data_IF_067723237980
#
_entry.id   IF_067723237980
#
_cell.length_a   1.000
_cell.length_b   1.000
_cell.length_c   1.000
_cell.angle_alpha   90.00
_cell.angle_beta   90.00
_cell.angle_gamma   90.00
#
_symmetry.space_group_name_H-M   'P 1'
#
loop_
_entity.id
_entity.type
_entity.pdbx_description
1 polymer ?
#
# COMPACT_ATOMS: atom_id res chain seq x y z
N UNK A 1 8.53 5.18 22.34
CA UNK A 1 6.73 4.82 22.30
C UNK A 1 6.63 4.69 23.68
N UNK A 2 6.31 4.24 24.97
CA UNK A 2 5.97 4.69 26.00
C UNK A 2 5.94 6.24 26.63
N UNK A 3 6.99 6.78 26.44
CA UNK A 3 7.06 8.61 26.61
C UNK A 3 6.68 8.98 25.59
N UNK A 4 6.64 8.71 24.25
CA UNK A 4 6.48 9.65 23.24
C UNK A 4 5.04 9.85 22.82
N UNK A 5 4.01 8.66 23.33
CA UNK A 5 2.90 8.51 23.20
C UNK A 5 1.99 9.33 24.56
N UNK A 6 2.91 9.32 25.15
CA UNK A 6 2.57 10.55 26.74
C UNK A 6 2.35 11.94 26.79
N UNK A 7 3.53 12.38 25.64
CA UNK A 7 3.71 13.72 25.96
C UNK A 7 3.26 14.53 25.04
N UNK A 8 2.24 13.92 24.20
CA UNK A 8 1.34 14.54 23.28
C UNK A 8 1.65 15.97 22.32
N UNK A 9 3.09 15.87 22.39
CA UNK A 9 3.87 17.28 22.03
C UNK A 9 4.92 17.08 21.10
N UNK A 10 5.28 15.75 20.50
CA UNK A 10 6.07 15.57 19.13
C UNK A 10 7.23 15.58 19.49
N UNK A 11 7.76 16.06 20.96
CA UNK A 11 9.48 15.58 21.43
C UNK A 11 10.05 14.56 21.33
N UNK A 12 10.95 14.20 20.19
CA UNK A 12 11.70 13.25 19.95
C UNK A 12 13.38 13.21 21.40
N UNK A 13 12.76 12.47 22.58
CA UNK A 13 14.27 12.32 23.52
C UNK A 13 15.47 11.76 22.65
N UNK A 14 16.54 12.14 22.11
CA UNK A 14 17.51 11.35 21.28
C UNK A 14 17.85 10.80 23.02
N UNK A 15 18.29 10.02 23.13
CA UNK A 15 19.73 9.70 24.77
C UNK A 15 21.04 9.57 23.80
N UNK A 16 21.14 11.14 23.61
CA UNK A 16 22.64 11.63 23.85
C UNK A 16 23.28 11.65 25.00
N UNK A 17 24.23 11.43 25.55
CA UNK A 17 24.86 11.77 27.31
C UNK A 17 25.07 13.51 27.37
N UNK A 18 24.31 13.93 26.43
CA UNK A 18 24.22 15.77 26.57
C UNK A 18 22.75 16.23 26.48
N UNK A 19 22.24 16.18 27.11
CA UNK A 19 20.94 16.74 27.88
C UNK A 19 20.75 18.00 27.08
N UNK A 20 20.58 18.15 25.72
CA UNK A 20 19.87 19.22 25.38
C UNK A 20 18.28 19.04 24.68
N UNK A 21 17.42 19.06 25.64
CA UNK A 21 15.89 19.40 25.40
C UNK A 21 16.31 20.36 24.03
N UNK A 22 15.67 19.42 22.98
CA UNK A 22 15.49 20.24 22.08
C UNK A 22 14.12 20.75 21.76
N UNK A 23 13.99 21.96 22.55
CA UNK A 23 12.59 22.52 21.54
C UNK A 23 11.79 22.67 20.37
N UNK A 24 11.34 21.85 19.86
CA UNK A 24 10.91 22.31 18.58
C UNK A 24 10.11 23.44 18.21
N UNK A 25 10.35 24.60 17.90
CA UNK A 25 9.30 24.96 17.06
C UNK A 25 8.82 25.08 15.71
N UNK A 26 7.71 24.63 15.76
CA UNK A 26 7.23 23.50 14.51
C UNK A 26 6.23 24.94 14.25
N UNK A 27 6.87 25.78 12.80
CA UNK A 27 6.22 26.84 12.07
C UNK A 27 5.95 26.09 10.65
N UNK A 28 6.48 24.48 10.53
CA UNK A 28 6.15 24.00 9.25
C UNK A 28 4.67 22.72 9.22
N UNK A 29 3.91 22.98 8.14
CA UNK A 29 2.63 22.21 8.17
C UNK A 29 3.15 20.88 8.41
N UNK A 30 2.48 19.78 9.20
CA UNK A 30 3.23 18.41 9.91
C UNK A 30 2.12 17.66 8.67
N UNK A 31 0.92 17.92 8.56
CA UNK A 31 -0.16 17.29 7.81
C UNK A 31 -0.01 16.78 5.97
N UNK A 32 -0.74 15.86 5.98
CA UNK A 32 -1.04 15.69 4.47
C UNK A 32 -1.62 16.56 3.80
N UNK A 33 -1.64 16.84 2.45
CA UNK A 33 -2.82 17.94 1.40
C UNK A 33 -4.07 17.59 1.72
N UNK A 34 -4.48 16.38 1.65
CA UNK A 34 -5.60 15.85 1.85
C UNK A 34 -6.41 16.35 3.64
N UNK A 35 -5.55 15.88 4.14
CA UNK A 35 -6.43 16.17 5.86
C UNK A 35 -5.85 17.97 5.88
N UNK A 36 -5.10 18.21 5.38
CA UNK A 36 -5.55 20.01 5.07
C UNK A 36 -6.42 20.50 4.29
N UNK A 37 -6.80 20.42 3.37
CA UNK A 37 -7.55 20.44 2.56
C UNK A 37 -9.43 20.27 2.66
N UNK A 38 -9.42 19.00 3.58
CA UNK A 38 -10.49 18.55 4.58
C UNK A 38 -10.64 19.36 5.53
N UNK A 39 -10.05 19.63 6.40
CA UNK A 39 -10.20 20.76 7.42
C UNK A 39 -9.71 22.00 7.37
N UNK A 40 -9.41 22.03 6.16
CA UNK A 40 -9.40 23.99 6.20
C UNK A 40 -10.41 24.49 5.68
N UNK A 41 -10.83 23.77 4.39
CA UNK A 41 -12.28 23.67 4.53
C UNK A 41 -13.14 24.39 4.87
N UNK A 42 -13.58 24.13 6.16
CA UNK A 42 -14.42 24.76 6.40
C UNK A 42 -14.24 25.46 7.82
N UNK A 43 -13.14 26.59 7.65
CA UNK A 43 -12.65 27.22 8.85
C UNK A 43 -12.21 28.87 8.21
N UNK A 44 -12.25 29.90 8.74
CA UNK A 44 -11.72 31.15 8.44
C UNK A 44 -11.00 31.33 9.56
N UNK A 45 -10.57 30.75 10.71
CA UNK A 45 -9.20 31.57 11.64
C UNK A 45 -8.43 30.49 12.11
N UNK A 46 -7.52 31.94 12.56
CA UNK A 46 -5.47 31.23 12.35
C UNK A 46 -6.01 30.85 14.22
N UNK A 47 -6.37 29.63 13.91
CA UNK A 47 -5.64 28.99 15.30
C UNK A 47 -4.65 27.28 14.84
N UNK A 48 -3.83 27.14 15.59
CA UNK A 48 -2.62 26.25 15.33
C UNK A 48 -3.01 25.32 14.62
N UNK A 49 -2.96 24.75 13.20
CA UNK A 49 -2.93 24.22 11.99
C UNK A 49 -2.96 22.76 12.98
N UNK A 50 -1.87 22.38 13.67
CA UNK A 50 -1.17 21.13 14.07
C UNK A 50 -2.48 20.63 15.15
N UNK A 51 -3.01 21.22 15.79
CA UNK A 51 -3.88 20.49 16.66
C UNK A 51 -5.27 20.28 16.35
N UNK A 52 -5.59 21.43 15.19
CA UNK A 52 -7.31 20.43 14.58
C UNK A 52 -6.82 19.40 13.74
N UNK A 53 -5.69 19.10 13.32
CA UNK A 53 -5.57 18.32 12.25
C UNK A 53 -5.81 16.94 12.92
N UNK A 54 -4.71 17.10 13.92
CA UNK A 54 -4.66 15.93 15.08
C UNK A 54 -6.10 15.81 15.75
N UNK A 55 -6.89 16.71 15.92
CA UNK A 55 -8.20 16.38 16.41
C UNK A 55 -9.16 15.91 15.23
N UNK A 56 -8.79 16.30 14.14
CA UNK A 56 -9.54 15.34 13.21
C UNK A 56 -9.09 14.33 13.20
N UNK A 57 -7.97 13.96 12.84
CA UNK A 57 -7.51 12.57 13.20
C UNK A 57 -8.00 11.39 14.10
N UNK A 58 -8.41 12.05 15.13
CA UNK A 58 -8.45 11.50 16.44
C UNK A 58 -10.00 10.97 16.48
N UNK A 59 -10.73 12.46 15.89
CA UNK A 59 -12.09 12.40 16.05
C UNK A 59 -12.36 11.03 14.41
N UNK A 60 -11.60 10.89 13.89
CA UNK A 60 -11.92 9.88 12.58
C UNK A 60 -11.82 8.49 13.47
N UNK A 61 -10.57 8.18 13.93
CA UNK A 61 -10.09 6.97 14.30
C UNK A 61 -11.20 6.65 15.46
N UNK A 62 -11.72 8.08 16.44
CA UNK A 62 -12.77 7.19 17.36
C UNK A 62 -14.18 7.20 16.80
N UNK A 63 -14.52 7.99 15.69
CA UNK A 63 -15.63 7.62 15.11
C UNK A 63 -15.46 6.09 14.53
N UNK A 64 -14.42 5.90 13.26
CA UNK A 64 -13.94 3.95 13.28
C UNK A 64 -13.96 3.40 13.66
N UNK A 65 -13.67 3.44 15.62
CA UNK A 65 -13.76 2.84 17.02
C UNK A 65 -15.48 2.39 17.13
N UNK A 66 -15.81 3.56 16.78
CA UNK A 66 -17.25 3.99 17.52
C UNK A 66 -17.88 2.82 16.64
N UNK A 67 -18.14 2.96 15.21
CA UNK A 67 -18.33 2.47 14.25
C UNK A 67 -17.92 0.64 14.54
N UNK A 68 -17.00 0.45 14.46
CA UNK A 68 -16.64 -1.11 15.07
C UNK A 68 -17.23 -1.67 15.99
N UNK A 69 -17.75 -1.07 17.52
CA UNK A 69 -18.53 -1.34 18.40
C UNK A 69 -19.97 -1.78 18.31
N UNK A 70 -20.48 -0.73 17.18
CA UNK A 70 -21.76 -0.84 16.89
C UNK A 70 -22.14 -1.98 15.95
N UNK A 71 -21.27 -2.24 15.23
CA UNK A 71 -21.56 -3.25 14.43
C UNK A 71 -21.24 -4.59 14.73
N UNK A 72 -20.14 -4.47 15.87
CA UNK A 72 -20.06 -5.46 16.89
C UNK A 72 -21.21 -6.36 17.97
N UNK A 73 -22.42 -4.67 17.95
CA UNK A 73 -23.07 -5.44 19.07
C UNK A 73 -24.38 -5.19 18.45
N UNK A 74 -24.56 -5.01 16.96
CA UNK A 74 -25.61 -5.24 15.90
C UNK A 74 -25.51 -6.68 15.22
N UNK A 75 -24.28 -7.27 15.38
CA UNK A 75 -24.06 -8.43 14.95
C UNK A 75 -24.19 -9.30 16.12
N UNK A 76 -23.95 -9.09 17.59
CA UNK A 76 -24.30 -9.53 18.54
C UNK A 76 -26.08 -9.72 18.74
N UNK A 77 -26.31 -8.56 18.21
CA UNK A 77 -27.89 -8.63 18.54
C UNK A 77 -28.57 -9.42 17.66
N UNK A 78 -27.82 -9.40 16.53
CA UNK A 78 -28.41 -10.30 15.13
C UNK A 78 -27.96 -12.06 15.34
N UNK A 79 -27.10 -12.43 16.19
CA UNK A 79 -26.91 -13.59 16.68
C UNK A 79 -27.47 -14.01 17.71
N UNK A 80 -27.93 -13.19 18.41
CA UNK A 80 -29.07 -13.61 20.02
C UNK A 80 -30.69 -13.32 19.08
N UNK A 81 -30.40 -13.00 17.82
CA UNK A 81 -32.52 -13.50 17.52
C UNK A 81 -32.17 -14.22 16.51
N UNK A 82 -31.24 -15.14 16.23
CA UNK A 82 -30.64 -16.14 15.52
C UNK A 82 -31.26 -18.10 16.24
N UNK A 83 -32.52 -17.41 17.65
CA UNK A 83 -33.11 -18.31 17.33
C UNK A 83 -33.82 -19.47 16.96
N UNK A 84 -33.40 -20.90 16.64
CA UNK A 84 -34.22 -21.68 15.81
C UNK A 84 -32.91 -22.63 14.65
N UNK A 85 -31.45 -21.79 15.00
CA UNK A 85 -30.89 -22.39 14.16
C UNK A 85 -29.91 -23.55 14.75
N UNK A 86 -29.54 -24.61 14.36
CA UNK A 86 -28.87 -25.73 15.01
C UNK A 86 -27.37 -25.24 15.30
N UNK A 87 -26.67 -25.22 16.50
CA UNK A 87 -24.92 -24.64 16.79
C UNK A 87 -24.50 -24.55 15.55
N UNK A 88 -24.32 -25.58 14.56
CA UNK A 88 -23.68 -25.41 13.77
C UNK A 88 -23.62 -24.84 12.57
N UNK A 89 -24.97 -24.57 12.14
CA UNK A 89 -25.31 -23.55 11.65
C UNK A 89 -24.87 -22.08 11.76
N UNK A 90 -25.30 -21.72 13.63
CA UNK A 90 -24.90 -20.71 14.53
C UNK A 90 -23.28 -20.53 14.05
N UNK A 91 -22.26 -21.48 14.17
CA UNK A 91 -20.61 -21.27 14.04
C UNK A 91 -20.49 -20.90 12.72
N UNK A 92 -21.31 -21.67 11.49
CA UNK A 92 -20.82 -21.33 10.38
C UNK A 92 -21.11 -19.81 10.39
N UNK A 93 -22.47 -19.26 10.51
CA UNK A 93 -22.76 -18.09 10.25
C UNK A 93 -21.78 -16.94 10.90
N UNK A 94 -20.97 -17.22 12.41
CA UNK A 94 -20.07 -16.76 13.03
C UNK A 94 -19.08 -16.63 12.55
N UNK A 95 -18.29 -17.32 12.22
CA UNK A 95 -17.24 -18.04 11.00
C UNK A 95 -17.26 -17.39 10.01
N UNK A 96 -18.76 -16.92 9.28
CA UNK A 96 -18.60 -16.13 7.60
C UNK A 96 -18.29 -14.84 7.90
N UNK A 97 -19.40 -14.43 9.57
CA UNK A 97 -19.44 -13.09 9.64
C UNK A 97 -17.82 -12.58 9.94
N UNK A 98 -17.07 -13.30 10.91
CA UNK A 98 -15.97 -13.06 11.19
C UNK A 98 -14.84 -13.19 10.05
N UNK A 99 -14.97 -13.65 9.40
CA UNK A 99 -13.79 -13.71 7.97
C UNK A 99 -14.48 -12.71 6.81
N UNK A 100 -15.93 -12.56 6.52
CA UNK A 100 -15.84 -11.48 5.33
C UNK A 100 -16.11 -10.25 6.34
N UNK A 101 -16.88 -9.74 7.04
CA UNK A 101 -17.12 -8.74 7.22
C UNK A 101 -15.64 -7.55 8.76
N UNK A 102 -15.90 -8.23 9.34
CA UNK A 102 -15.07 -8.42 10.70
C UNK A 102 -13.21 -8.08 9.92
N UNK A 103 -12.81 -9.19 9.06
CA UNK A 103 -11.89 -9.30 8.64
C UNK A 103 -11.46 -8.29 7.54
N UNK A 104 -12.47 -7.74 6.69
CA UNK A 104 -12.39 -7.15 5.69
C UNK A 104 -12.12 -5.86 5.68
N UNK A 105 -13.06 -5.57 6.63
CA UNK A 105 -13.35 -4.11 6.76
C UNK A 105 -12.27 -3.34 8.12
N UNK A 106 -12.13 -3.98 8.37
CA UNK A 106 -11.11 -3.87 9.78
C UNK A 106 -9.51 -3.45 9.04
N UNK A 107 -9.47 -5.07 8.22
CA UNK A 107 -8.02 -4.52 7.54
C UNK A 107 -8.45 -3.32 6.46
N UNK A 108 -9.09 -3.22 5.49
CA UNK A 108 -9.01 -2.02 4.53
C UNK A 108 -8.63 -0.76 5.85
N UNK A 109 -9.08 -0.48 7.13
CA UNK A 109 -9.28 0.38 8.11
C UNK A 109 -7.57 0.59 8.20
N UNK A 110 -7.48 -0.29 9.23
CA UNK A 110 -5.84 -0.16 9.72
C UNK A 110 -4.99 -0.58 8.34
N UNK A 111 -5.12 -0.87 7.41
CA UNK A 111 -4.21 -0.90 5.90
C UNK A 111 -4.06 1.02 5.96
N UNK A 112 -5.43 1.36 5.59
CA UNK A 112 -4.82 2.87 5.40
C UNK A 112 -4.24 4.26 6.61
N UNK A 113 -4.64 3.87 7.92
CA UNK A 113 -4.08 3.82 9.32
C UNK A 113 -2.50 4.01 8.84
N UNK A 114 -2.23 2.63 8.65
CA UNK A 114 -0.45 2.17 8.49
C UNK A 114 0.26 3.26 6.83
N UNK A 115 -0.47 3.56 5.92
CA UNK A 115 -0.33 4.36 5.35
C UNK A 115 0.14 5.77 5.46
N UNK A 116 -0.96 6.02 5.90
CA UNK A 116 -1.01 7.60 6.76
C UNK A 116 0.75 7.58 7.63
N UNK A 117 0.57 6.54 8.34
CA UNK A 117 1.88 6.28 9.11
C UNK A 117 2.95 6.51 8.43
N UNK A 118 2.97 5.96 7.43
CA UNK A 118 4.59 5.88 6.32
C UNK A 118 5.02 7.19 5.87
N UNK A 119 3.42 7.80 5.28
CA UNK A 119 3.57 9.18 4.58
C UNK A 119 4.03 9.88 6.01
N UNK A 120 3.84 10.01 7.07
CA UNK A 120 4.38 10.70 7.73
C UNK A 120 5.99 10.42 8.75
N UNK A 121 6.24 9.41 8.18
CA UNK A 121 7.70 9.18 8.51
C UNK A 121 8.10 9.60 7.19
N UNK A 122 7.96 9.53 6.38
CA UNK A 122 9.00 9.83 5.12
C UNK A 122 9.18 11.42 4.80
N UNK A 123 7.83 12.07 5.47
CA UNK A 123 7.62 13.78 5.90
C UNK A 123 8.18 14.30 6.41
N UNK A 124 8.49 13.37 7.76
CA UNK A 124 9.52 13.92 9.11
C UNK A 124 10.76 13.74 8.67
N UNK A 125 11.63 12.60 7.72
CA UNK A 125 12.73 12.05 6.86
C UNK A 125 13.05 13.61 6.06
N UNK A 126 12.17 13.88 5.96
CA UNK A 126 12.19 15.25 4.80
C UNK A 126 12.43 16.22 5.58
N UNK A 127 11.86 16.93 6.27
CA UNK A 127 12.05 18.07 7.22
C UNK A 127 13.21 17.57 7.88
N UNK A 128 13.43 16.81 8.37
CA UNK A 128 15.09 16.60 9.00
C UNK A 128 16.21 17.49 7.67
N UNK A 129 16.29 16.37 6.62
CA UNK A 129 16.83 16.50 5.65
C UNK A 129 17.32 18.28 5.20
N UNK A 130 16.37 18.75 5.36
CA UNK A 130 15.99 20.20 4.90
C UNK A 130 16.58 21.30 6.11
N UNK A 131 16.51 20.94 7.57
CA UNK A 131 16.92 21.03 8.76
C UNK A 131 18.34 21.50 8.43
N UNK A 132 19.05 20.22 7.80
CA UNK A 132 20.92 20.02 7.58
C UNK A 132 20.72 20.98 6.51
N UNK A 133 20.15 21.80 5.77
CA UNK A 133 20.44 23.34 4.83
C UNK A 133 21.05 22.35 3.75
N UNK A 134 20.49 21.58 2.82
CA UNK A 134 21.09 21.41 1.86
C UNK A 134 21.19 22.39 0.44
N UNK A 135 22.25 22.32 0.00
CA UNK A 135 22.01 23.25 -1.44
C UNK A 135 21.28 22.55 -2.52
N UNK A 136 21.04 23.04 -3.29
CA UNK A 136 20.23 23.26 -4.66
C UNK A 136 20.50 21.51 -5.40
N UNK A 137 22.16 21.07 -5.51
CA UNK A 137 22.31 20.10 -5.90
C UNK A 137 22.19 18.93 -5.55
N UNK A 138 21.97 19.00 -3.75
CA UNK A 138 21.83 18.18 -2.72
C UNK A 138 20.04 17.17 -2.52
N UNK A 139 19.62 18.65 -3.08
CA UNK A 139 18.31 18.48 -2.74
C UNK A 139 17.77 18.12 -4.23
N UNK A 140 18.38 17.97 -5.22
CA UNK A 140 17.88 17.69 -6.51
C UNK A 140 18.23 15.94 -6.56
N UNK A 141 19.29 15.91 -6.00
CA UNK A 141 19.99 14.46 -5.88
C UNK A 141 18.88 13.62 -4.59
N UNK A 142 18.53 14.16 -3.83
CA UNK A 142 17.84 13.22 -2.53
C UNK A 142 16.42 13.29 -3.47
N UNK A 143 15.51 13.65 -4.09
CA UNK A 143 14.41 13.93 -4.76
C UNK A 143 14.92 12.49 -5.97
N UNK A 144 15.78 12.55 -7.13
CA UNK A 144 16.45 11.40 -8.24
C UNK A 144 15.91 10.04 -7.55
N UNK A 145 16.91 10.24 -6.21
CA UNK A 145 17.12 8.99 -5.64
C UNK A 145 16.03 8.44 -5.14
N UNK A 146 15.43 9.25 -4.12
CA UNK A 146 13.81 8.72 -3.73
C UNK A 146 12.97 8.84 -5.04
N UNK A 147 12.29 9.14 -6.09
CA UNK A 147 11.86 8.95 -6.92
C UNK A 147 12.11 7.68 -8.16
N UNK A 148 13.15 7.36 -8.23
CA UNK A 148 14.16 6.12 -8.91
C UNK A 148 13.69 4.80 -7.72
N UNK A 149 13.84 4.64 -6.46
CA UNK A 149 13.49 3.77 -5.41
C UNK A 149 12.09 3.45 -5.38
N UNK A 150 11.20 4.77 -5.36
CA UNK A 150 9.54 4.32 -5.68
C UNK A 150 8.85 3.81 -6.75
N UNK A 151 9.78 4.28 -7.87
CA UNK A 151 9.80 3.47 -9.53
C UNK A 151 10.12 1.99 -9.40
N UNK A 152 11.50 1.36 -9.36
CA UNK A 152 12.36 0.49 -9.14
C UNK A 152 11.47 -0.51 -7.83
N UNK A 153 10.59 -0.25 -6.72
CA UNK A 153 10.08 -1.22 -6.06
C UNK A 153 8.87 -1.19 -6.11
N UNK A 154 8.11 -0.34 -7.14
CA UNK A 154 6.75 -0.36 -7.98
C UNK A 154 6.85 -1.19 -8.27
N UNK A 155 7.44 -0.83 -9.87
CA UNK A 155 7.94 -2.19 -10.09
C UNK A 155 7.92 -3.67 -10.12
N UNK A 156 8.90 -3.99 -9.05
CA UNK A 156 9.19 -5.40 -8.83
C UNK A 156 8.15 -5.70 -7.84
N UNK A 157 7.53 -5.03 -6.97
CA UNK A 157 5.66 -5.43 -6.84
C UNK A 157 4.67 -5.50 -7.37
N UNK A 158 4.64 -4.93 -8.55
CA UNK A 158 3.60 -5.24 -9.88
C UNK A 158 3.94 -6.45 -10.71
N UNK A 159 5.19 -6.67 -10.76
CA UNK A 159 5.99 -8.33 -11.50
C UNK A 159 5.12 -8.73 -10.78
N UNK A 160 5.76 -9.00 -9.58
CA UNK A 160 5.15 -10.23 -8.62
C UNK A 160 3.52 -10.70 -8.29
N UNK A 161 3.36 -9.52 -8.01
CA UNK A 161 1.69 -8.86 -8.21
C UNK A 161 1.02 -10.15 -9.11
N UNK A 162 1.36 -9.42 -10.82
CA UNK A 162 1.03 -9.88 -11.95
C UNK A 162 1.46 -11.56 -11.85
N UNK A 163 2.70 -12.11 -11.66
CA UNK A 163 3.04 -13.14 -11.40
C UNK A 163 1.93 -14.00 -10.79
N UNK A 164 1.69 -13.62 -9.33
CA UNK A 164 0.24 -14.84 -8.57
C UNK A 164 -0.76 -14.50 -9.16
N UNK A 165 -1.19 -13.67 -9.36
CA UNK A 165 -2.74 -13.29 -10.75
C UNK A 165 -2.76 -14.38 -12.02
N UNK A 166 -1.40 -14.45 -12.25
CA UNK A 166 -1.53 -15.80 -13.37
C UNK A 166 -1.98 -16.98 -13.41
N UNK A 167 -0.86 -17.34 -11.66
CA UNK A 167 -0.57 -18.49 -11.24
C UNK A 167 -2.00 -19.16 -10.79
N UNK A 168 -2.92 -18.01 -10.25
CA UNK A 168 -4.16 -18.05 -9.60
C UNK A 168 -5.15 -18.29 -10.92
N UNK A 169 -5.43 -17.31 -11.92
CA UNK A 169 -5.76 -17.66 -13.03
C UNK A 169 -5.36 -18.79 -14.12
N UNK A 170 -4.84 -19.69 -13.82
CA UNK A 170 -4.40 -20.53 -14.10
C UNK A 170 -4.26 -22.23 -13.46
N UNK A 171 -5.17 -21.49 -12.23
CA UNK A 171 -5.99 -23.19 -11.78
C UNK A 171 -7.17 -23.32 -12.09
N UNK A 172 -7.07 -24.84 -12.24
CA UNK A 172 -7.98 -25.82 -12.76
C UNK A 172 -9.45 -25.19 -12.67
N UNK A 173 -9.98 -24.87 -11.39
CA UNK A 173 -10.82 -24.29 -10.75
C UNK A 173 -11.21 -22.86 -11.53
N UNK A 174 -10.35 -22.21 -12.19
CA UNK A 174 -10.35 -21.06 -13.16
C UNK A 174 -10.56 -21.31 -14.48
N UNK A 175 -10.89 -22.52 -14.83
CA UNK A 175 -10.57 -23.08 -16.35
C UNK A 175 -11.91 -22.67 -16.83
N UNK A 176 -11.41 -21.97 -18.26
CA UNK A 176 -12.59 -22.29 -19.83
C UNK A 176 -13.69 -22.91 -19.53
N UNK A 177 -13.07 -24.32 -19.01
CA UNK A 177 -13.86 -25.26 -18.62
C UNK A 177 -15.11 -25.41 -17.93
N UNK A 178 -15.50 -24.69 -16.63
CA UNK A 178 -15.44 -24.01 -15.93
C UNK A 178 -17.14 -23.26 -16.75
N UNK A 179 -16.42 -21.95 -17.50
CA UNK A 179 -17.15 -21.10 -18.13
C UNK A 179 -18.54 -21.19 -18.85
N UNK A 180 -19.86 -20.31 -18.42
CA UNK A 180 -20.74 -20.88 -19.02
C UNK A 180 -20.73 -20.79 -20.70
N UNK A 181 -19.75 -19.74 -21.49
CA UNK A 181 -19.84 -19.90 -22.74
C UNK A 181 -20.04 -20.80 -23.58
N UNK A 182 -19.11 -22.14 -23.07
CA UNK A 182 -19.48 -23.39 -24.15
C UNK A 182 -20.83 -23.69 -23.39
N UNK A 183 -21.46 -23.84 -22.49
CA UNK A 183 -23.03 -24.46 -21.94
C UNK A 183 -23.88 -23.30 -22.79
N UNK A 184 -23.71 -22.68 -23.65
CA UNK A 184 -24.40 -21.43 -24.42
C UNK A 184 -25.51 -22.01 -25.52
N UNK A 185 -26.38 -21.74 -26.06
CA UNK A 185 -27.56 -22.30 -26.69
C UNK A 185 -27.20 -23.02 -27.61
N UNK A 186 -26.25 -22.10 -28.21
CA UNK A 186 -25.39 -21.82 -29.57
C UNK A 186 -24.96 -23.14 -29.81
N UNK A 187 -24.05 -23.78 -28.75
CA UNK A 187 -22.93 -25.05 -29.24
C UNK A 187 -24.14 -26.63 -28.96
N UNK A 188 -25.71 -26.03 -27.75
CA UNK A 188 -26.26 -27.36 -27.46
C UNK A 188 -27.34 -27.59 -28.90
N UNK A 189 -27.28 -26.18 -29.64
CA UNK A 189 -28.20 -26.70 -30.98
C UNK A 189 -27.40 -27.42 -31.95
N UNK A 190 -26.25 -27.68 -31.98
CA UNK A 190 -25.87 -29.22 -32.76
C UNK A 190 -25.87 -30.67 -32.25
N UNK A 191 -26.76 -30.68 -33.01
CA UNK A 191 -27.55 -32.25 -33.11
C UNK A 191 -26.69 -33.43 -32.77
N UNK A 192 -25.26 -33.02 -33.89
CA UNK A 192 -24.16 -33.77 -34.45
C UNK A 192 -23.09 -34.33 -32.63
N UNK A 193 -23.50 -35.13 -32.22
CA UNK A 193 -22.55 -35.08 -30.76
C UNK A 193 -21.17 -35.22 -30.77
N UNK A 194 -20.69 -35.47 -31.54
CA UNK A 194 -19.00 -36.12 -31.83
C UNK A 194 -18.60 -34.37 -32.61
N UNK A 195 -19.12 -33.86 -33.42
CA UNK A 195 -19.17 -32.71 -33.88
C UNK A 195 -18.97 -31.45 -33.09
N UNK A 196 -20.07 -31.71 -32.21
CA UNK A 196 -20.16 -30.64 -30.97
C UNK A 196 -18.64 -30.77 -29.95
N UNK A 197 -18.63 -31.58 -29.43
CA UNK A 197 -17.29 -31.86 -28.61
C UNK A 197 -16.24 -31.37 -28.84
N UNK A 198 -16.02 -32.03 -30.42
CA UNK A 198 -14.73 -31.69 -31.16
C UNK A 198 -14.22 -29.88 -31.34
N UNK A 199 -15.41 -29.01 -31.94
CA UNK A 199 -15.90 -27.50 -31.73
C UNK A 199 -15.81 -26.76 -30.53
N UNK A 200 -16.31 -27.91 -29.17
CA UNK A 200 -16.10 -27.34 -28.02
C UNK A 200 -14.48 -27.29 -27.46
N UNK A 201 -13.55 -28.57 -27.97
CA UNK A 201 -12.20 -28.76 -27.67
C UNK A 201 -11.28 -28.09 -28.66
N UNK A 202 -11.65 -27.58 -29.48
CA UNK A 202 -10.98 -26.72 -30.56
C UNK A 202 -11.21 -25.62 -30.23
N UNK A 203 -12.18 -24.83 -29.65
CA UNK A 203 -12.35 -23.44 -28.79
C UNK A 203 -11.73 -23.58 -27.84
N UNK A 204 -11.13 -24.40 -26.98
CA UNK A 204 -11.11 -24.70 -25.50
C UNK A 204 -9.62 -24.64 -25.65
N UNK A 205 -8.74 -24.97 -27.12
CA UNK A 205 -7.06 -24.96 -26.75
C UNK A 205 -6.70 -23.23 -27.43
N UNK A 206 -8.01 -22.84 -28.43
CA UNK A 206 -7.69 -21.86 -29.11
C UNK A 206 -7.70 -20.71 -27.64
N UNK A 207 -8.84 -21.13 -26.91
CA UNK A 207 -8.54 -19.89 -25.94
C UNK A 207 -7.60 -20.00 -24.67
N UNK A 208 -7.11 -21.21 -24.37
CA UNK A 208 -6.04 -21.65 -23.79
C UNK A 208 -4.74 -20.96 -23.92
N UNK A 209 -4.06 -21.47 -25.57
CA UNK A 209 -3.10 -20.78 -26.31
C UNK A 209 -3.25 -18.95 -26.17
N UNK A 210 -4.55 -18.40 -26.72
CA UNK A 210 -4.42 -17.13 -26.70
C UNK A 210 -4.35 -16.75 -25.03
N UNK A 211 -4.97 -16.83 -23.98
CA UNK A 211 -4.77 -16.85 -23.08
C UNK A 211 -3.57 -16.93 -22.15
N UNK A 212 -2.28 -18.21 -22.94
CA UNK A 212 -0.87 -18.18 -22.17
C UNK A 212 0.10 -17.58 -23.11
N UNK A 213 -0.05 -17.08 -24.27
CA UNK A 213 0.08 -15.92 -25.32
C UNK A 213 0.33 -14.51 -24.22
N UNK A 214 -1.11 -14.15 -24.05
CA UNK A 214 -1.37 -12.93 -23.45
C UNK A 214 -0.46 -12.70 -22.29
N UNK A 215 -0.70 -13.83 -21.32
CA UNK A 215 0.14 -13.69 -19.99
C UNK A 215 1.56 -13.77 -20.35
N UNK A 216 1.87 -14.12 -20.93
CA UNK A 216 3.57 -14.39 -21.26
C UNK A 216 4.07 -12.51 -21.98
N UNK A 217 3.07 -12.27 -22.82
CA UNK A 217 3.03 -11.23 -23.02
C UNK A 217 3.47 -9.59 -21.91
N UNK A 218 2.11 -9.67 -20.90
CA UNK A 218 2.61 -8.91 -19.79
C UNK A 218 3.39 -9.32 -19.11
N UNK A 219 3.55 -10.68 -18.79
CA UNK A 219 4.73 -10.90 -17.77
C UNK A 219 5.87 -10.20 -18.46
N UNK A 220 6.61 -10.24 -19.77
CA UNK A 220 7.83 -9.84 -20.34
C UNK A 220 7.56 -8.44 -20.30
N UNK A 221 6.37 -7.70 -20.77
CA UNK A 221 6.47 -5.94 -20.24
C UNK A 221 6.53 -5.53 -19.23
N UNK A 222 6.04 -6.35 -17.68
CA UNK A 222 6.50 -6.01 -16.78
C UNK A 222 8.13 -6.06 -16.15
N UNK A 223 8.28 -7.40 -16.65
CA UNK A 223 9.80 -7.65 -16.45
C UNK A 223 11.07 -6.65 -17.42
N UNK A 224 10.45 -6.23 -18.33
CA UNK A 224 11.55 -5.36 -18.89
C UNK A 224 11.46 -3.52 -18.31
N UNK A 225 10.44 -3.41 -17.68
CA UNK A 225 9.92 -2.35 -17.12
C UNK A 225 10.81 -1.99 -15.81
N UNK A 226 10.62 -3.20 -15.12
CA UNK A 226 11.25 -3.38 -13.70
C UNK A 226 13.11 -3.23 -13.68
N UNK A 227 13.16 -4.20 -14.95
CA UNK A 227 15.07 -3.87 -15.18
C UNK A 227 15.43 -2.30 -15.73
N UNK A 228 14.49 -1.99 -16.47
CA UNK A 228 14.96 -0.29 -16.53
C UNK A 228 14.78 0.32 -15.63
N UNK A 229 13.39 0.77 -14.49
CA UNK A 229 13.76 1.14 -13.57
C UNK A 229 14.86 0.85 -12.81
N UNK A 230 15.33 -0.58 -12.28
CA UNK A 230 16.47 -1.23 -11.74
C UNK A 230 17.57 -0.39 -11.98
N UNK A 231 18.07 -0.80 -13.59
CA UNK A 231 19.17 0.22 -13.54
C UNK A 231 19.24 1.41 -13.19
N UNK A 232 18.09 2.74 -13.76
CA UNK A 232 18.19 3.72 -13.38
C UNK A 232 18.07 4.12 -12.19
N UNK A 233 17.82 3.39 -11.14
CA UNK A 233 18.01 3.41 -9.32
C UNK A 233 19.67 3.40 -8.97
N UNK A 234 20.02 1.97 -9.80
CA UNK A 234 21.26 1.91 -9.37
C UNK A 234 22.61 3.17 -10.32
N UNK A 235 22.28 3.55 -11.20
CA UNK A 235 23.23 4.98 -11.54
C UNK A 235 22.56 6.11 -10.83
N UNK A 236 21.41 6.52 -10.19
CA UNK A 236 21.18 6.96 -9.47
C UNK A 236 22.18 6.97 -7.97
N UNK A 237 22.11 5.81 -7.69
CA UNK A 237 23.09 5.36 -5.98
C UNK A 237 24.83 5.89 -6.51
N UNK A 238 25.01 4.94 -7.65
CA UNK A 238 26.44 5.50 -8.20
C UNK A 238 26.71 7.17 -8.32
N UNK A 239 25.69 7.44 -9.00
CA UNK A 239 25.68 9.28 -8.55
C UNK A 239 25.79 9.66 -7.28
N UNK A 240 25.27 9.02 -6.32
CA UNK A 240 25.24 9.39 -4.85
C UNK A 240 26.53 9.37 -4.47
N UNK A 241 27.27 7.86 -4.47
CA UNK A 241 28.64 7.50 -3.94
C UNK A 241 29.54 8.43 -5.03
N UNK A 242 29.79 8.39 -6.17
CA UNK A 242 30.44 9.42 -7.00
C UNK A 242 30.83 11.05 -6.00
N UNK A 243 29.23 11.36 -5.69
CA UNK A 243 29.52 12.84 -5.13
C UNK A 243 29.96 13.25 -3.81
N UNK A 244 30.16 11.88 -3.49
CA UNK A 244 31.49 11.83 -2.73
C UNK A 244 33.16 11.91 -2.65
N UNK A 245 33.32 11.55 -3.89
CA UNK A 245 34.86 11.56 -4.16
C UNK A 245 35.27 12.31 -4.82
N UNK A 246 34.27 12.88 -6.28
CA UNK A 246 34.53 14.02 -7.13
C UNK A 246 33.97 15.12 -7.59
N UNK A 247 33.50 15.83 -6.16
CA UNK A 247 32.37 17.28 -6.05
C UNK A 247 33.52 17.88 -4.65
N UNK A 248 33.45 19.54 -5.27
CA UNK A 248 33.81 20.08 -4.31
C UNK A 248 33.10 20.02 -3.08
N UNK A 249 33.58 20.36 -1.96
CA UNK A 249 33.63 20.27 -0.29
C UNK A 249 32.31 20.64 -0.05
N UNK A 250 31.54 21.38 -0.57
CA UNK A 250 30.17 22.18 -0.18
C UNK A 250 29.19 21.95 -0.75
N UNK A 251 29.48 20.51 -2.03
CA UNK A 251 28.74 19.53 -2.53
C UNK A 251 28.68 17.90 -2.13
N UNK A 252 29.38 18.05 -1.70
CA UNK A 252 29.31 16.54 -0.69
C UNK A 252 28.66 16.05 -0.01
N UNK A 253 27.47 15.35 0.20
CA UNK A 253 26.74 14.69 1.32
C UNK A 253 27.26 14.49 2.15
N UNK A 254 27.12 15.51 3.94
CA UNK A 254 27.00 14.79 5.11
C UNK A 254 26.86 13.56 5.25
N UNK A 255 27.71 12.64 6.08
CA UNK A 255 27.17 11.32 6.72
C UNK A 255 25.62 11.49 7.55
N UNK A 256 25.24 12.28 7.61
CA UNK A 256 23.71 12.81 7.96
C UNK A 256 22.78 12.99 6.76
N UNK A 257 22.86 13.16 5.98
CA UNK A 257 22.64 13.33 4.57
C UNK A 257 22.31 12.18 3.98
N UNK A 258 23.22 11.55 4.23
CA UNK A 258 23.67 10.09 3.51
C UNK A 258 22.36 9.37 4.05
N UNK A 259 22.76 9.15 5.55
CA UNK A 259 21.61 8.67 6.42
C UNK A 259 20.24 8.91 6.13
N UNK A 260 19.90 10.41 6.14
CA UNK A 260 18.37 10.32 5.75
C UNK A 260 17.53 10.01 4.54
N UNK A 261 18.78 10.05 3.43
CA UNK A 261 18.28 10.04 2.22
C UNK A 261 17.85 8.07 2.43
N UNK A 262 18.66 7.35 3.04
CA UNK A 262 18.54 5.78 2.99
C UNK A 262 17.54 5.39 3.58
N UNK A 263 17.23 6.33 4.79
CA UNK A 263 15.95 6.15 5.41
C UNK A 263 14.63 6.38 4.65
N UNK A 264 14.71 7.74 4.14
CA UNK A 264 13.53 7.64 3.33
C UNK A 264 13.37 6.82 2.10
N UNK A 265 14.35 6.34 1.63
CA UNK A 265 14.25 5.07 0.68
C UNK A 265 13.96 4.07 1.43
N UNK A 266 14.63 3.40 2.05
CA UNK A 266 13.54 2.88 3.05
C UNK A 266 12.53 2.44 4.02
N UNK A 267 11.83 3.56 4.17
CA UNK A 267 10.16 3.40 4.67
C UNK A 267 9.13 4.10 3.07
N UNK A 268 10.47 4.29 1.75
CA UNK A 268 9.31 3.63 0.74
C UNK A 268 9.16 2.66 0.02
N UNK A 269 9.90 1.95 0.14
CA UNK A 269 9.94 0.49 0.13
C UNK A 269 9.23 -0.53 1.31
N UNK A 270 8.84 0.12 2.41
CA UNK A 270 8.65 -0.05 3.55
C UNK A 270 6.72 -0.39 2.87
N UNK A 271 6.70 1.16 2.73
CA UNK A 271 5.24 1.81 2.29
C UNK A 271 4.67 0.69 1.05
N UNK A 272 5.59 0.87 0.12
CA UNK A 272 5.26 -0.48 -1.32
C UNK A 272 4.57 -1.76 -1.13
N UNK A 273 5.54 -2.60 -0.38
CA UNK A 273 5.47 -3.76 -0.05
C UNK A 273 4.06 -3.75 0.65
N UNK A 274 3.71 -2.74 1.72
CA UNK A 274 2.18 -2.61 2.12
C UNK A 274 1.59 -2.58 1.63
N UNK A 275 1.61 -1.75 0.61
CA UNK A 275 0.28 -1.57 -0.34
C UNK A 275 -0.31 -2.62 -0.96
N UNK A 276 1.18 -3.63 -1.61
CA UNK A 276 1.42 -4.75 -2.39
C UNK A 276 0.90 -6.01 -1.31
N UNK A 277 1.06 -6.33 -0.80
CA UNK A 277 0.35 -7.15 0.21
C UNK A 277 -0.96 -7.19 0.72
N UNK A 278 -1.32 -6.35 0.83
CA UNK A 278 -2.96 -5.67 0.85
C UNK A 278 -3.41 -5.85 -0.36
N UNK A 279 -2.94 -5.64 -1.54
CA UNK A 279 -3.21 -6.02 -2.70
C UNK A 279 -3.55 -7.17 -3.11
N UNK A 280 -2.61 -7.92 -2.67
CA UNK A 280 -1.97 -9.74 -3.03
C UNK A 280 -3.44 -10.15 -2.24
N UNK A 281 -3.54 -9.91 -0.76
CA UNK A 281 -4.60 -10.66 0.15
C UNK A 281 -5.74 -10.33 0.05
N UNK A 282 -6.43 -9.02 -0.92
CA UNK A 282 -7.68 -8.87 -1.78
C UNK A 282 -7.89 -9.63 -2.73
N UNK A 283 -6.92 -10.13 -3.47
CA UNK A 283 -7.24 -10.93 -4.79
C UNK A 283 -7.92 -12.20 -4.21
N UNK A 284 -7.75 -12.96 -3.04
CA UNK A 284 -7.46 -14.05 -3.08
C UNK A 284 -8.91 -14.46 -1.87
N UNK A 285 -9.68 -13.31 -1.41
CA UNK A 285 -10.95 -12.99 -1.08
C UNK A 285 -12.26 -12.97 -1.85
N UNK A 286 -12.10 -12.70 -2.98
CA UNK A 286 -12.93 -12.79 -4.49
C UNK A 286 -13.43 -13.75 -5.06
#
# INVERSE_FOLDING_TARGET
WKNYLKSGTGQLFIRSKTKQKLFYSITLPIWPNEVKRIVLANKKNKINENDICLKFVNDQLYGMQHQLKEYEKELNIQATNCEGYSPSVHEIIMEYIEQNINSSFRRKIAHQVELIHYDYHIRALELEYFRQKPNQYQKKLMAEICQSQYEQETSEQEYEFLKKQITYYNLPSQSLTCSNIFNGPLFNSIQNIPLREELIQKCTDVAEQGRSILFNMYLKSAEDQREEYKKKHEVNIKKMDASQHTLNQNEKLSPILIQLINECCKKICERIQFIYKFKSESLFLK
#
